data_IF_977791662339
#
_entry.id   IF_977791662339
#
_cell.length_a   1.000
_cell.length_b   1.000
_cell.length_c   1.000
_cell.angle_alpha   90.00
_cell.angle_beta   90.00
_cell.angle_gamma   90.00
#
_symmetry.space_group_name_H-M   'P 1'
#
loop_
_entity.id
_entity.type
_entity.pdbx_description
1 polymer ?
#
# COMPACT_ATOMS: atom_id res chain seq x y z
N UNK A 1 10.00 -9.21 29.95
CA UNK A 1 11.59 -10.22 30.11
C UNK A 1 12.62 -8.85 29.32
N UNK A 2 13.13 -8.28 30.30
CA UNK A 2 14.39 -7.71 30.59
C UNK A 2 15.64 -8.18 30.23
N UNK A 3 16.30 -7.81 28.88
CA UNK A 3 17.17 -8.17 28.32
C UNK A 3 18.41 -7.19 28.98
N UNK A 4 18.92 -8.03 30.37
CA UNK A 4 19.95 -6.80 30.90
C UNK A 4 21.41 -6.80 29.67
N UNK A 5 21.05 -5.85 29.65
CA UNK A 5 22.27 -5.19 29.29
C UNK A 5 23.96 -5.55 29.11
N UNK A 6 24.55 -5.55 28.69
CA UNK A 6 25.91 -5.80 28.59
C UNK A 6 26.75 -4.55 28.32
N UNK A 7 27.76 -4.09 28.84
CA UNK A 7 28.04 -2.40 28.68
C UNK A 7 28.49 -2.03 27.25
N UNK A 8 28.75 -3.36 26.64
CA UNK A 8 28.90 -3.19 24.79
C UNK A 8 28.16 -3.44 24.34
N UNK A 9 27.06 -3.30 24.10
CA UNK A 9 25.79 -3.43 23.60
C UNK A 9 25.12 -1.98 23.34
N UNK A 10 25.73 -0.95 23.51
CA UNK A 10 25.59 0.51 23.26
C UNK A 10 26.09 0.86 22.07
N UNK A 11 26.64 -0.23 21.27
CA UNK A 11 27.32 -0.01 20.25
C UNK A 11 26.90 -0.25 19.10
N UNK A 12 26.18 -1.37 18.83
CA UNK A 12 25.76 -2.11 17.90
C UNK A 12 25.01 -1.65 17.08
N UNK A 13 24.86 -0.94 15.73
CA UNK A 13 24.10 -0.38 15.16
C UNK A 13 23.43 -1.56 14.14
N UNK A 14 21.59 -1.54 14.69
CA UNK A 14 21.27 -2.76 13.60
C UNK A 14 21.09 -2.10 12.12
N UNK A 15 20.83 -3.25 11.27
CA UNK A 15 20.36 -3.16 9.82
C UNK A 15 19.20 -3.91 9.65
N UNK A 16 18.36 -3.38 9.18
CA UNK A 16 17.12 -3.23 8.50
C UNK A 16 17.20 -3.50 6.78
N UNK A 17 16.95 -4.62 6.29
CA UNK A 17 16.50 -4.64 5.14
C UNK A 17 15.09 -5.25 4.70
N UNK A 18 14.49 -4.33 3.74
CA UNK A 18 13.25 -4.98 2.67
C UNK A 18 13.42 -4.73 1.71
N UNK A 19 12.16 -5.58 0.47
CA UNK A 19 12.30 -5.82 -0.36
C UNK A 19 11.92 -4.79 -1.48
N UNK A 20 11.40 -4.00 -0.64
CA UNK A 20 10.60 -2.32 -1.63
C UNK A 20 11.33 -1.21 -1.32
N UNK A 21 11.18 -0.36 -1.32
CA UNK A 21 11.54 0.99 -1.14
C UNK A 21 9.66 1.82 -0.09
N UNK A 22 8.78 0.85 -0.56
CA UNK A 22 7.94 1.11 0.54
C UNK A 22 7.95 0.60 2.04
N UNK A 23 8.28 -0.61 1.82
CA UNK A 23 8.47 -1.66 3.10
C UNK A 23 9.19 -0.91 3.87
N UNK A 24 10.69 -0.05 3.69
CA UNK A 24 11.32 0.39 4.32
C UNK A 24 11.07 2.16 4.71
N UNK A 25 9.90 2.56 3.89
CA UNK A 25 9.11 3.70 4.32
C UNK A 25 8.72 3.32 5.58
N UNK A 26 7.38 2.16 5.51
CA UNK A 26 6.40 1.71 6.11
C UNK A 26 7.01 1.60 7.58
N UNK A 27 8.32 0.69 7.74
CA UNK A 27 9.51 0.80 9.12
C UNK A 27 9.61 1.90 9.33
N UNK A 28 10.25 2.78 8.44
CA UNK A 28 10.60 4.12 9.38
C UNK A 28 9.13 5.22 9.42
N UNK A 29 8.27 4.91 9.63
CA UNK A 29 6.78 5.81 10.03
C UNK A 29 6.33 4.75 11.09
N UNK A 30 6.85 3.99 11.23
CA UNK A 30 6.39 3.05 12.59
C UNK A 30 7.27 3.61 13.80
N UNK A 31 8.84 3.97 13.48
CA UNK A 31 10.04 4.31 14.32
C UNK A 31 9.45 5.87 14.66
N UNK A 32 9.15 6.63 13.75
CA UNK A 32 8.48 7.92 13.97
C UNK A 32 7.54 7.91 14.83
N UNK A 33 6.55 7.02 14.76
CA UNK A 33 4.92 7.21 15.48
C UNK A 33 5.56 6.58 16.96
N UNK A 34 6.40 5.65 17.31
CA UNK A 34 6.96 5.51 17.99
C UNK A 34 7.92 6.57 18.94
N UNK A 35 8.23 7.53 18.42
CA UNK A 35 9.13 8.87 18.72
C UNK A 35 10.53 8.27 18.77
N UNK A 36 10.76 6.98 17.92
CA UNK A 36 11.85 6.98 17.73
C UNK A 36 12.70 7.19 16.66
N UNK A 37 13.93 8.21 16.62
CA UNK A 37 14.34 9.38 15.91
C UNK A 37 16.56 8.58 15.43
N UNK A 38 16.42 7.78 16.52
CA UNK A 38 18.02 7.23 16.33
C UNK A 38 18.35 6.25 15.35
N UNK A 39 17.34 7.12 13.74
CA UNK A 39 17.81 5.69 12.73
C UNK A 39 18.06 6.57 11.22
N UNK A 40 18.52 5.85 10.48
CA UNK A 40 18.84 6.76 9.11
C UNK A 40 18.14 5.73 7.67
N UNK A 41 17.83 6.14 6.96
CA UNK A 41 17.41 5.46 5.63
C UNK A 41 18.14 5.95 5.07
N UNK A 42 18.84 4.69 3.79
CA UNK A 42 19.87 4.44 2.99
C UNK A 42 19.09 4.32 1.56
N UNK A 43 19.26 5.36 0.38
CA UNK A 43 18.37 5.08 -0.58
C UNK A 43 19.35 5.75 -1.83
N UNK A 44 19.03 5.07 -2.85
CA UNK A 44 19.48 5.79 -4.36
C UNK A 44 19.47 6.78 -4.43
N UNK A 45 20.58 7.43 -5.76
CA UNK A 45 20.05 8.27 -6.21
C UNK A 45 18.61 8.65 -6.70
N UNK A 46 18.13 7.57 -7.65
CA UNK A 46 16.81 7.99 -8.18
C UNK A 46 15.74 7.31 -7.69
N UNK A 47 15.61 7.23 -5.88
CA UNK A 47 14.44 6.70 -5.59
C UNK A 47 13.72 7.99 -5.83
N UNK A 48 13.84 9.05 -6.15
CA UNK A 48 12.93 10.05 -6.38
C UNK A 48 11.64 9.99 -7.07
N UNK A 49 11.73 8.89 -8.27
CA UNK A 49 10.36 8.78 -8.86
C UNK A 49 9.29 8.46 -8.53
N UNK A 50 8.88 8.25 -7.32
CA UNK A 50 7.74 7.47 -6.41
C UNK A 50 7.59 8.52 -5.29
N UNK A 51 7.68 9.82 -5.06
CA UNK A 51 8.13 10.19 -3.18
C UNK A 51 7.53 11.44 -4.24
N UNK A 52 6.05 12.03 -3.32
CA UNK A 52 5.07 13.25 -3.50
C UNK A 52 5.87 14.08 -2.11
N UNK A 53 6.49 15.00 -2.49
CA UNK A 53 7.59 15.78 -0.78
C UNK A 53 6.74 16.41 -0.45
N UNK A 54 5.49 16.18 -0.38
CA UNK A 54 4.59 17.02 0.78
C UNK A 54 3.48 16.21 2.00
N UNK A 55 4.03 14.92 1.59
CA UNK A 55 3.19 14.10 3.25
C UNK A 55 4.35 13.56 3.92
N UNK A 56 5.43 14.09 3.60
CA UNK A 56 6.99 13.29 4.56
C UNK A 56 7.69 14.25 5.05
N UNK A 57 7.48 15.54 5.62
CA UNK A 57 8.46 16.83 6.33
C UNK A 57 9.74 15.54 7.57
N UNK A 58 8.28 14.67 8.22
CA UNK A 58 9.34 14.55 9.52
C UNK A 58 10.43 13.22 8.85
N UNK A 59 10.16 12.38 8.45
CA UNK A 59 11.30 11.08 7.70
C UNK A 59 11.96 11.43 6.58
N UNK A 60 11.61 12.68 5.78
CA UNK A 60 12.98 13.34 4.88
C UNK A 60 14.54 13.95 6.07
N UNK A 61 14.17 14.13 7.21
CA UNK A 61 15.69 14.09 7.58
C UNK A 61 16.52 13.26 8.17
N UNK A 62 15.41 12.27 8.07
CA UNK A 62 16.25 10.46 7.87
C UNK A 62 16.85 10.08 7.10
N UNK A 63 16.96 10.53 5.39
CA UNK A 63 17.06 10.03 4.66
C UNK A 63 18.92 10.63 3.93
N UNK A 64 19.70 9.17 3.62
CA UNK A 64 20.90 9.55 2.86
C UNK A 64 20.76 8.80 1.68
N UNK A 65 20.91 9.46 0.60
CA UNK A 65 21.31 9.62 -0.71
C UNK A 65 22.50 8.38 -1.42
N UNK A 66 22.79 7.92 -1.78
CA UNK A 66 23.75 6.95 -2.53
C UNK A 66 24.69 7.77 -3.43
N UNK A 67 24.11 9.19 -4.01
CA UNK A 67 25.33 10.01 -4.19
C UNK A 67 25.80 10.99 -3.03
N UNK A 68 25.51 11.05 -2.24
CA UNK A 68 26.05 11.45 -1.18
C UNK A 68 26.90 10.35 -0.44
N UNK A 69 27.36 9.63 -0.28
CA UNK A 69 28.21 8.58 0.58
C UNK A 69 29.42 8.99 0.53
N UNK A 70 29.96 9.30 -1.51
CA UNK A 70 31.42 9.61 -0.93
C UNK A 70 31.83 11.03 -1.27
N UNK A 71 30.97 11.73 -1.66
CA UNK A 71 31.36 13.36 -1.41
C UNK A 71 31.98 14.33 -0.55
N UNK A 72 31.42 13.69 0.59
CA UNK A 72 31.77 14.25 1.75
C UNK A 72 31.58 13.48 3.29
N UNK A 73 32.41 12.88 3.23
CA UNK A 73 33.10 11.34 4.68
C UNK A 73 32.44 11.98 6.02
N UNK A 74 33.20 12.89 6.49
CA UNK A 74 33.03 14.25 7.11
C UNK A 74 31.42 14.73 7.59
N UNK A 75 30.86 14.94 6.27
CA UNK A 75 29.48 15.42 6.88
C UNK A 75 28.75 14.20 6.84
N UNK A 76 28.87 13.12 6.51
CA UNK A 76 28.05 11.82 6.69
C UNK A 76 28.45 11.15 7.67
N UNK A 77 30.02 10.88 8.40
CA UNK A 77 30.01 10.62 9.51
C UNK A 77 29.17 11.30 10.94
N UNK A 78 29.39 12.74 10.71
CA UNK A 78 28.30 13.14 11.86
C UNK A 78 27.07 12.91 11.94
N UNK A 79 26.37 12.51 10.33
CA UNK A 79 24.69 12.04 10.16
C UNK A 79 24.94 10.74 11.04
N UNK A 80 25.64 9.77 11.22
CA UNK A 80 25.68 8.49 11.67
C UNK A 80 26.03 8.07 13.26
N UNK A 81 26.17 9.36 13.60
CA UNK A 81 26.74 9.49 14.86
C UNK A 81 25.01 9.19 15.83
N UNK A 82 25.23 8.56 16.96
CA UNK A 82 24.27 7.91 17.78
C UNK A 82 22.96 7.62 16.50
N UNK A 83 23.26 7.01 15.33
CA UNK A 83 22.62 5.90 14.69
C UNK A 83 22.38 4.49 15.25
N UNK A 84 21.09 3.89 16.01
CA UNK A 84 21.04 2.64 16.33
C UNK A 84 20.43 1.63 15.39
N UNK A 85 19.83 2.36 13.91
CA UNK A 85 19.08 1.62 13.25
C UNK A 85 19.48 1.96 11.75
N UNK A 86 19.93 1.43 10.80
CA UNK A 86 19.91 1.95 9.47
C UNK A 86 18.74 1.35 8.97
N UNK A 87 18.11 1.82 7.92
CA UNK A 87 17.14 1.38 6.44
C UNK A 87 17.34 0.89 5.60
N UNK A 88 17.34 0.14 4.69
CA UNK A 88 17.65 0.26 3.21
C UNK A 88 16.72 -1.21 2.57
N UNK A 89 16.83 -1.30 1.31
CA UNK A 89 16.52 -2.37 0.23
C UNK A 89 17.43 -3.29 0.12
N UNK A 90 17.42 -4.33 0.04
CA UNK A 90 17.83 -5.63 -0.39
C UNK A 90 19.02 -5.00 -1.73
N UNK A 91 18.68 -4.49 -2.97
CA UNK A 91 18.89 -4.05 -3.66
C UNK A 91 20.04 -2.78 -3.24
N UNK A 92 20.11 -1.90 -1.83
CA UNK A 92 20.58 -0.97 -1.72
C UNK A 92 22.27 -1.45 -1.58
N UNK A 93 21.68 -3.36 -0.13
CA UNK A 93 23.34 -3.24 0.20
C UNK A 93 23.95 -4.25 -0.92
N UNK A 94 23.79 -4.02 -2.35
CA UNK A 94 24.35 -4.10 -3.27
C UNK A 94 25.18 -3.29 -3.90
N UNK A 95 24.93 -1.68 -3.21
CA UNK A 95 25.19 -0.39 -3.85
C UNK A 95 27.01 -0.47 -3.61
N UNK A 96 27.91 -0.45 -4.19
CA UNK A 96 29.10 -0.33 -4.06
C UNK A 96 29.67 0.50 -3.48
N UNK A 97 29.00 1.61 -3.39
CA UNK A 97 29.30 3.26 -2.75
C UNK A 97 29.09 2.92 -1.32
N UNK A 98 28.27 2.17 -0.58
CA UNK A 98 28.03 1.97 0.62
C UNK A 98 29.33 0.79 1.46
N UNK A 99 30.93 1.23 0.93
CA UNK A 99 31.32 0.59 1.83
C UNK A 99 32.20 1.10 2.52
N UNK A 100 32.55 2.59 2.17
CA UNK A 100 32.89 3.70 2.72
C UNK A 100 32.10 3.67 4.40
N UNK A 101 30.56 3.88 3.86
CA UNK A 101 29.26 3.81 5.15
C UNK A 101 29.86 2.74 6.28
N UNK A 102 29.77 1.63 5.88
CA UNK A 102 29.92 0.37 6.26
C UNK A 102 31.34 0.34 6.87
N UNK A 103 32.22 1.12 6.69
CA UNK A 103 33.67 0.58 7.40
C UNK A 103 33.82 1.20 8.87
N UNK A 104 32.50 2.70 8.60
CA UNK A 104 32.10 3.48 10.39
C UNK A 104 30.63 2.63 10.72
N UNK A 105 30.41 2.18 10.38
CA UNK A 105 28.57 1.23 10.59
C UNK A 105 28.77 0.16 10.24
N UNK A 106 29.54 -1.39 10.57
CA UNK A 106 30.12 -2.28 10.48
C UNK A 106 28.42 -3.18 10.47
N UNK A 107 28.30 -3.70 9.22
CA UNK A 107 26.93 -4.26 9.22
C UNK A 107 27.40 -5.96 9.95
N UNK A 108 26.55 -6.05 11.15
CA UNK A 108 26.90 -7.12 12.14
C UNK A 108 25.56 -8.16 12.40
N UNK A 109 24.89 -7.50 12.74
CA UNK A 109 23.48 -7.57 12.62
C UNK A 109 22.14 -7.39 11.46
N UNK A 110 21.57 -8.17 10.33
CA UNK A 110 20.66 -8.15 9.26
C UNK A 110 19.41 -8.76 9.66
N UNK A 111 18.22 -7.17 9.97
CA UNK A 111 16.93 -7.98 10.46
C UNK A 111 16.63 -7.82 8.97
N UNK A 112 15.61 -8.91 8.08
CA UNK A 112 14.62 -8.94 6.78
C UNK A 112 13.42 -8.90 7.26
N UNK A 113 13.05 -7.64 7.04
CA UNK A 113 11.48 -7.73 6.73
C UNK A 113 10.58 -8.17 5.59
N UNK A 114 9.58 -8.76 6.05
CA UNK A 114 9.09 -9.22 4.74
C UNK A 114 9.52 -10.75 4.43
N UNK A 115 10.63 -11.41 4.68
CA UNK A 115 11.20 -12.15 4.31
C UNK A 115 10.93 -13.12 3.32
N UNK A 116 9.88 -13.79 3.93
CA UNK A 116 8.71 -14.84 3.03
C UNK A 116 8.63 -14.47 1.58
N UNK A 117 8.95 -12.74 1.52
CA UNK A 117 8.41 -12.35 0.17
C UNK A 117 9.85 -12.43 -1.40
N UNK A 118 10.96 -12.30 -0.49
CA UNK A 118 12.32 -12.19 -0.82
C UNK A 118 13.23 -13.62 -1.50
N UNK A 119 13.14 -13.83 -2.37
CA UNK A 119 13.62 -15.19 -3.22
C UNK A 119 15.35 -15.45 -2.50
N UNK A 120 15.56 -17.00 -2.19
CA UNK A 120 16.77 -17.07 -1.72
C UNK A 120 18.02 -16.36 -2.11
N UNK A 121 17.82 -16.86 -3.65
CA UNK A 121 19.29 -15.91 -4.06
C UNK A 121 19.43 -14.49 -3.95
N UNK A 122 18.61 -13.73 -3.43
CA UNK A 122 18.82 -12.07 -3.25
C UNK A 122 19.28 -12.11 -1.94
N UNK A 123 19.91 -13.37 -1.07
CA UNK A 123 20.56 -12.88 -0.09
C UNK A 123 21.75 -13.03 -0.32
N UNK A 124 22.39 -14.06 -1.05
CA UNK A 124 23.22 -14.50 -1.23
C UNK A 124 24.48 -13.10 -1.50
N UNK A 125 24.48 -12.66 -2.18
CA UNK A 125 24.78 -11.29 -2.26
C UNK A 125 24.96 -10.93 -1.17
N UNK A 126 24.50 -10.35 -0.35
CA UNK A 126 24.53 -9.58 1.50
C UNK A 126 25.47 -10.72 1.88
N UNK A 127 25.09 -12.06 2.03
CA UNK A 127 25.81 -13.35 2.95
C UNK A 127 27.25 -12.89 2.43
N UNK A 128 27.85 -13.17 1.57
CA UNK A 128 28.90 -12.98 0.17
C UNK A 128 29.77 -11.90 1.09
N UNK A 129 29.00 -10.76 0.22
CA UNK A 129 29.60 -9.38 0.97
C UNK A 129 30.16 -9.07 2.69
N UNK A 130 29.28 -9.36 3.36
CA UNK A 130 29.27 -8.90 4.81
C UNK A 130 30.04 -11.10 5.29
N UNK A 131 30.63 -11.60 4.52
CA UNK A 131 30.95 -12.88 4.86
C UNK A 131 31.95 -12.80 6.47
N UNK A 132 32.51 -11.49 6.27
CA UNK A 132 33.89 -11.50 7.16
C UNK A 132 32.94 -10.36 8.85
N UNK A 133 31.82 -9.44 8.58
CA UNK A 133 31.25 -8.99 9.39
C UNK A 133 30.34 -9.43 10.21
N UNK A 134 29.46 -9.89 9.47
CA UNK A 134 27.99 -10.56 9.86
C UNK A 134 27.74 -11.63 10.81
N UNK A 135 27.59 -11.66 12.00
CA UNK A 135 27.60 -12.01 12.54
C UNK A 135 26.07 -12.93 12.98
N UNK A 136 24.92 -11.76 12.62
CA UNK A 136 23.67 -12.73 12.90
C UNK A 136 22.65 -12.07 11.99
N UNK A 137 21.66 -13.10 11.41
CA UNK A 137 20.64 -12.87 10.30
C UNK A 137 19.31 -13.06 11.35
N UNK A 138 18.53 -11.93 10.95
CA UNK A 138 16.92 -12.69 11.19
C UNK A 138 16.14 -12.11 10.83
N UNK A 139 15.62 -13.45 9.78
CA UNK A 139 14.46 -13.20 9.16
C UNK A 139 12.79 -12.65 9.30
N UNK A 140 12.42 -12.17 9.29
CA UNK A 140 11.22 -11.47 9.87
C UNK A 140 9.95 -11.62 9.33
N UNK A 141 8.62 -11.98 8.85
CA UNK A 141 8.06 -12.20 7.87
C UNK A 141 7.08 -13.30 8.50
N UNK A 142 5.68 -12.77 8.55
CA UNK A 142 4.67 -14.24 8.61
C UNK A 142 4.16 -14.43 7.60
N UNK A 143 3.81 -15.84 6.99
CA UNK A 143 3.21 -16.12 6.00
C UNK A 143 1.91 -15.26 6.01
N UNK A 144 1.19 -14.98 7.00
CA UNK A 144 -0.12 -14.71 7.56
C UNK A 144 -0.25 -13.05 6.79
N UNK A 145 -1.23 -12.69 6.26
CA UNK A 145 -1.97 -11.73 6.13
C UNK A 145 -3.94 -11.32 6.90
N UNK A 146 -3.16 -9.97 7.91
CA UNK A 146 -4.16 -10.05 8.91
C UNK A 146 -4.79 -8.55 8.90
N UNK A 147 -4.80 -8.27 7.49
CA UNK A 147 -5.95 -6.51 7.22
C UNK A 147 -6.79 -7.13 6.72
N UNK A 148 -6.58 -7.56 5.39
CA UNK A 148 -7.90 -8.21 4.11
C UNK A 148 -9.37 -9.31 5.27
N UNK A 149 -9.78 -9.20 4.98
CA UNK A 149 -11.21 -10.14 5.02
C UNK A 149 -10.75 -11.39 3.91
N UNK A 150 -10.81 -12.78 4.36
CA UNK A 150 -9.92 -13.64 4.11
C UNK A 150 -10.57 -14.10 2.60
N UNK A 151 -11.54 -13.44 1.52
CA UNK A 151 -12.45 -13.45 0.36
C UNK A 151 -11.38 -13.02 -0.09
N UNK A 152 -11.14 -11.54 0.10
CA UNK A 152 -10.26 -10.77 -0.51
C UNK A 152 -8.64 -11.08 -0.88
N UNK A 153 -8.44 -11.40 0.46
CA UNK A 153 -7.06 -11.96 0.79
C UNK A 153 -6.58 -13.23 0.29
N UNK A 154 -7.39 -14.06 0.39
CA UNK A 154 -7.45 -15.37 -0.67
C UNK A 154 -6.92 -15.08 -2.16
N UNK A 155 -7.84 -14.42 -2.43
CA UNK A 155 -8.08 -14.14 -4.14
C UNK A 155 -6.45 -13.43 -4.31
N UNK A 156 -6.21 -12.37 -3.94
CA UNK A 156 -5.28 -11.30 -4.01
C UNK A 156 -4.15 -12.25 -3.56
N UNK A 157 -3.85 -13.57 -2.84
CA UNK A 157 -2.79 -13.89 -2.56
C UNK A 157 -2.38 -14.78 -3.72
N UNK A 158 -3.53 -15.85 -4.31
CA UNK A 158 -3.79 -16.45 -5.59
C UNK A 158 -2.96 -16.11 -6.77
N UNK A 159 -3.63 -14.70 -6.91
CA UNK A 159 -3.23 -14.05 -7.74
C UNK A 159 -1.65 -13.71 -8.22
N UNK A 160 -1.41 -12.93 -6.87
CA UNK A 160 -0.23 -12.43 -6.58
C UNK A 160 1.03 -12.61 -5.94
N UNK A 161 0.84 -13.80 -5.14
CA UNK A 161 1.56 -14.39 -4.39
C UNK A 161 1.76 -15.77 -4.49
N UNK A 162 1.13 -16.52 -5.56
CA UNK A 162 1.40 -17.57 -5.53
C UNK A 162 0.41 -18.82 -4.75
N UNK A 163 -0.81 -18.08 -4.14
CA UNK A 163 -1.14 -18.74 -2.67
C UNK A 163 -0.31 -18.78 -1.77
N UNK A 164 0.54 -18.07 -1.37
CA UNK A 164 1.37 -18.14 -0.27
C UNK A 164 1.42 -17.09 1.18
N UNK A 165 0.34 -16.58 0.70
CA UNK A 165 -0.43 -15.17 1.32
C UNK A 165 -1.17 -16.01 2.01
N UNK A 166 -1.26 -16.02 3.50
CA UNK A 166 -2.47 -17.26 4.02
C UNK A 166 -3.21 -15.79 4.74
N UNK A 167 -4.23 -15.72 4.66
CA UNK A 167 -5.45 -14.59 5.27
C UNK A 167 -5.80 -15.30 6.62
N UNK A 168 -5.96 -14.46 7.94
CA UNK A 168 -5.97 -14.91 9.09
C UNK A 168 -6.83 -13.57 9.42
N UNK A 169 -7.99 -13.47 9.09
CA UNK A 169 -9.02 -12.34 9.79
C UNK A 169 -10.01 -12.90 9.85
N UNK A 170 -11.14 -11.83 10.53
CA UNK A 170 -12.45 -12.24 11.54
C UNK A 170 -13.82 -12.46 10.61
N UNK A 171 -13.42 -11.36 9.72
CA UNK A 171 -14.50 -11.50 8.41
C UNK A 171 -14.01 -12.73 7.55
N UNK A 172 -14.46 -13.48 7.00
CA UNK A 172 -14.42 -14.56 5.94
C UNK A 172 -15.25 -14.90 5.13
N UNK A 173 -16.32 -14.44 5.15
CA UNK A 173 -17.90 -14.47 4.02
C UNK A 173 -17.55 -13.32 3.03
N UNK A 174 -18.35 -13.52 2.05
CA UNK A 174 -18.32 -12.72 0.33
C UNK A 174 -18.69 -11.27 0.84
N UNK A 175 -19.55 -11.09 1.89
CA UNK A 175 -20.17 -9.39 2.63
C UNK A 175 -19.39 -8.64 2.41
N UNK A 176 -17.91 -9.21 2.89
CA UNK A 176 -16.60 -8.24 2.86
C UNK A 176 -16.75 -7.39 1.26
N UNK A 177 -17.29 -8.24 0.33
CA UNK A 177 -16.77 -7.18 -1.42
C UNK A 177 -18.02 -7.57 -2.37
N UNK A 178 -18.47 -6.15 -2.56
CA UNK A 178 -19.63 -6.23 -3.48
C UNK A 178 -19.29 -5.31 -4.60
N UNK A 179 -19.65 -5.89 -5.87
CA UNK A 179 -19.57 -4.63 -7.02
C UNK A 179 -20.99 -4.19 -7.03
N UNK A 180 -21.21 -2.70 -7.78
CA UNK A 180 -22.43 -2.77 -7.99
C UNK A 180 -22.29 -2.35 -9.21
N UNK A 181 -23.35 -2.32 -10.30
CA UNK A 181 -23.54 -2.66 -12.00
C UNK A 181 -23.90 -1.39 -12.06
N UNK A 182 -22.73 -0.28 -12.64
CA UNK A 182 -23.61 0.94 -12.90
C UNK A 182 -23.57 1.09 -14.24
N UNK A 183 -24.46 1.70 -14.64
CA UNK A 183 -25.02 1.75 -16.15
C UNK A 183 -24.86 3.25 -16.75
N UNK A 184 -23.72 3.55 -16.43
CA UNK A 184 -22.93 5.02 -17.11
C UNK A 184 -21.88 4.76 -18.21
N UNK A 185 -21.68 5.83 -18.58
CA UNK A 185 -20.74 6.12 -19.70
C UNK A 185 -19.02 6.68 -19.67
N UNK A 186 -18.28 6.31 -19.54
CA UNK A 186 -16.67 7.31 -19.63
C UNK A 186 -17.00 8.14 -20.45
N UNK A 187 -16.12 9.59 -19.91
CA UNK A 187 -16.07 10.73 -20.27
C UNK A 187 -14.87 11.56 -20.10
N UNK A 188 -14.09 12.36 -21.20
CA UNK A 188 -13.11 12.93 -20.78
C UNK A 188 -13.12 14.29 -19.77
N UNK A 189 -12.01 14.68 -19.10
CA UNK A 189 -12.03 15.80 -18.15
C UNK A 189 -10.71 16.00 -18.74
N UNK A 190 -10.19 16.83 -19.44
CA UNK A 190 -9.00 17.37 -19.94
C UNK A 190 -8.21 16.36 -20.51
N UNK A 191 -7.38 16.01 -20.00
CA UNK A 191 -6.22 14.31 -20.23
C UNK A 191 -6.44 13.67 -19.16
N UNK A 192 -7.65 13.17 -18.14
CA UNK A 192 -8.42 12.52 -17.40
C UNK A 192 -9.55 11.50 -17.91
N UNK A 193 -10.01 10.64 -17.21
CA UNK A 193 -11.68 10.23 -16.89
C UNK A 193 -12.20 10.27 -16.19
N UNK A 194 -13.92 10.60 -16.43
CA UNK A 194 -14.84 10.32 -15.25
C UNK A 194 -15.85 9.68 -15.55
N UNK A 195 -16.81 9.70 -15.12
CA UNK A 195 -18.23 8.49 -14.96
C UNK A 195 -19.24 9.63 -13.82
N UNK A 196 -20.45 9.78 -14.70
CA UNK A 196 -21.05 10.53 -13.67
C UNK A 196 -21.73 9.79 -12.79
N UNK A 197 -22.33 8.60 -13.32
CA UNK A 197 -23.00 8.13 -12.65
C UNK A 197 -22.51 7.06 -11.75
N UNK A 198 -21.11 6.77 -11.89
CA UNK A 198 -20.14 5.74 -10.89
C UNK A 198 -20.03 7.35 -9.64
N UNK A 199 -19.71 8.32 -10.16
CA UNK A 199 -19.63 9.58 -9.14
C UNK A 199 -21.03 9.36 -8.00
N UNK A 200 -22.32 9.70 -8.83
CA UNK A 200 -23.89 9.79 -8.09
C UNK A 200 -23.94 8.71 -7.12
N UNK A 201 -23.40 7.46 -7.92
CA UNK A 201 -23.13 5.79 -6.81
C UNK A 201 -22.07 6.26 -5.70
N UNK A 202 -21.22 6.33 -5.64
CA UNK A 202 -20.08 6.59 -5.06
C UNK A 202 -20.16 7.82 -3.85
N UNK A 203 -20.92 8.70 -4.34
CA UNK A 203 -21.40 9.60 -3.59
C UNK A 203 -22.58 9.18 -2.05
N UNK A 204 -23.13 8.47 -3.16
CA UNK A 204 -24.69 7.57 -2.39
C UNK A 204 -23.84 6.37 -1.23
N UNK A 205 -23.00 6.19 -1.48
CA UNK A 205 -22.38 5.39 -0.85
C UNK A 205 -21.44 5.93 0.35
N UNK A 206 -20.93 6.37 -0.01
CA UNK A 206 -20.05 7.69 0.88
C UNK A 206 -21.04 8.36 1.99
N UNK A 207 -22.15 8.83 1.68
CA UNK A 207 -23.23 9.09 2.50
C UNK A 207 -23.88 8.48 3.56
N UNK A 208 -23.96 7.02 2.74
CA UNK A 208 -24.38 5.51 3.57
C UNK A 208 -23.07 5.42 4.53
N UNK A 209 -22.28 5.24 4.60
CA UNK A 209 -21.06 5.11 5.31
C UNK A 209 -20.97 6.50 6.63
N UNK A 210 -20.70 7.40 6.31
CA UNK A 210 -21.23 8.94 7.02
C UNK A 210 -22.03 8.51 7.90
N UNK A 211 -23.67 8.58 7.45
CA UNK A 211 -24.94 8.38 8.41
C UNK A 211 -24.20 7.11 9.56
N UNK A 212 -23.71 5.96 8.60
CA UNK A 212 -23.46 5.12 9.72
C UNK A 212 -21.95 4.85 10.61
N UNK A 213 -21.66 6.44 11.03
CA UNK A 213 -20.42 6.29 11.16
C UNK A 213 -19.14 5.49 11.21
N UNK A 214 -19.18 5.42 10.01
CA UNK A 214 -17.58 4.55 9.74
C UNK A 214 -16.51 4.82 9.31
N UNK A 215 -15.76 4.26 9.44
CA UNK A 215 -14.46 5.03 8.42
C UNK A 215 -14.55 4.28 7.08
N UNK A 216 -13.82 5.52 6.17
CA UNK A 216 -13.89 4.90 4.85
C UNK A 216 -13.32 6.26 3.51
N UNK A 217 -12.62 5.16 2.84
CA UNK A 217 -11.83 5.73 1.63
C UNK A 217 -12.47 5.46 0.66
N UNK A 218 -12.03 6.87 -0.48
CA UNK A 218 -12.53 6.39 -1.72
C UNK A 218 -11.19 6.83 -2.73
N UNK A 219 -11.24 5.57 -3.75
CA UNK A 219 -10.24 5.38 -4.62
C UNK A 219 -10.37 5.26 -6.26
N UNK A 220 -9.77 6.35 -6.98
CA UNK A 220 -10.44 6.32 -8.36
C UNK A 220 -9.23 6.07 -9.09
N UNK A 221 -9.12 5.17 -10.47
CA UNK A 221 -7.69 5.41 -10.88
C UNK A 221 -7.23 7.31 -11.65
N UNK A 222 -8.60 7.76 -11.68
CA UNK A 222 -8.44 8.70 -12.86
C UNK A 222 -8.61 9.90 -11.79
N UNK A 223 -7.53 10.96 -12.01
CA UNK A 223 -8.03 12.66 -11.47
C UNK A 223 -8.82 13.18 -11.49
N UNK A 224 -9.37 12.88 -13.03
CA UNK A 224 -11.03 13.48 -13.44
C UNK A 224 -11.95 13.01 -12.40
N UNK A 225 -11.97 11.87 -12.03
CA UNK A 225 -12.88 11.52 -11.10
C UNK A 225 -12.87 11.88 -10.07
N UNK A 226 -11.65 11.63 -9.22
CA UNK A 226 -11.37 12.07 -8.07
C UNK A 226 -11.74 13.42 -7.55
N UNK A 227 -11.35 14.43 -8.53
CA UNK A 227 -11.85 15.81 -8.40
C UNK A 227 -13.41 16.14 -8.77
N UNK A 228 -14.37 15.64 -9.76
CA UNK A 228 -15.47 15.17 -9.72
C UNK A 228 -16.12 14.91 -8.37
N UNK A 229 -15.60 13.77 -7.69
CA UNK A 229 -16.00 13.39 -6.55
C UNK A 229 -15.94 13.92 -5.24
N UNK A 230 -14.69 14.26 -5.22
CA UNK A 230 -14.99 15.73 -4.44
C UNK A 230 -15.52 16.88 -4.19
N UNK A 231 -15.78 17.46 -5.24
CA UNK A 231 -16.90 18.85 -5.92
C UNK A 231 -18.12 18.09 -5.27
N UNK A 232 -18.59 16.88 -5.51
CA UNK A 232 -19.92 16.34 -5.52
C UNK A 232 -20.58 15.90 -4.16
N UNK A 233 -19.14 15.47 -3.39
CA UNK A 233 -19.27 15.37 -1.82
C UNK A 233 -19.52 16.68 -0.72
N UNK A 234 -18.29 17.78 -1.28
CA UNK A 234 -18.73 19.27 -0.99
C UNK A 234 -19.82 19.70 -0.88
N UNK A 235 -20.51 19.87 -2.37
CA UNK A 235 -21.61 20.49 -2.48
C UNK A 235 -22.97 19.61 -2.15
N UNK A 236 -23.14 18.27 -1.54
CA UNK A 236 -24.21 17.42 -1.18
C UNK A 236 -23.73 17.75 0.76
N UNK A 237 -22.76 18.67 1.13
CA UNK A 237 -22.46 18.61 2.59
C UNK A 237 -22.14 17.69 3.14
N UNK A 238 -21.39 16.44 2.63
CA UNK A 238 -20.59 15.15 3.21
C UNK A 238 -19.37 15.62 3.48
N UNK A 239 -18.49 15.04 4.12
CA UNK A 239 -17.21 15.46 4.54
C UNK A 239 -16.28 14.91 3.44
N UNK A 240 -15.86 15.53 2.87
CA UNK A 240 -15.01 15.72 1.36
C UNK A 240 -13.60 15.65 1.66
N UNK A 241 -12.67 16.36 2.68
CA UNK A 241 -11.33 16.46 2.84
C UNK A 241 -11.07 14.85 3.41
N UNK A 242 -9.80 14.58 2.76
CA UNK A 242 -9.29 13.50 3.23
C UNK A 242 -10.13 12.24 2.91
N UNK A 243 -11.06 12.42 1.90
CA UNK A 243 -11.58 10.94 1.45
C UNK A 243 -11.40 10.39 0.35
N UNK A 244 -11.06 11.05 -0.51
CA UNK A 244 -11.41 10.92 -2.05
C UNK A 244 -9.76 10.79 -2.66
N UNK A 245 -8.97 9.60 -3.05
CA UNK A 245 -7.59 9.54 -3.62
C UNK A 245 -7.55 9.25 -4.72
N UNK A 246 -6.57 9.19 -5.98
CA UNK A 246 -5.72 8.24 -6.77
C UNK A 246 -5.01 7.16 -6.29
N UNK A 247 -5.09 6.57 -7.04
CA UNK A 247 -4.53 5.06 -6.64
C UNK A 247 -3.13 5.52 -6.13
N UNK A 248 -2.02 6.17 -6.90
CA UNK A 248 -0.59 6.46 -6.15
C UNK A 248 -0.81 7.30 -5.42
N UNK A 249 -1.78 8.23 -5.12
CA UNK A 249 -1.47 8.91 -3.77
C UNK A 249 -2.03 8.28 -2.37
N UNK A 250 -2.66 6.86 -2.99
CA UNK A 250 -3.22 6.25 -1.58
C UNK A 250 -2.17 5.06 -1.09
N UNK A 251 -1.09 4.96 -2.47
CA UNK A 251 -0.02 4.00 -1.81
C UNK A 251 0.28 4.30 -0.34
N UNK A 252 0.34 2.75 0.66
CA UNK A 252 0.66 2.55 2.24
C UNK A 252 -0.99 2.92 3.09
N UNK A 253 -1.43 3.95 2.71
CA UNK A 253 -2.84 4.09 3.28
C UNK A 253 -3.67 2.83 3.06
N UNK A 254 -4.40 2.80 3.80
CA UNK A 254 -5.45 1.24 4.59
C UNK A 254 -6.47 2.26 5.42
N UNK A 255 -7.90 1.97 4.97
CA UNK A 255 -9.26 2.06 5.68
C UNK A 255 -10.18 0.87 5.89
N UNK A 256 -11.24 1.16 6.66
CA UNK A 256 -12.12 0.07 6.93
C UNK A 256 -12.85 -0.30 6.03
N UNK A 257 -13.76 0.48 5.56
CA UNK A 257 -14.46 0.68 3.82
C UNK A 257 -13.63 1.35 3.23
N UNK A 258 -13.85 0.28 1.71
CA UNK A 258 -12.86 1.44 0.66
C UNK A 258 -14.08 1.17 -0.30
N UNK A 259 -14.35 2.16 -1.02
CA UNK A 259 -15.29 2.60 -2.13
C UNK A 259 -14.30 2.78 -3.50
N UNK A 260 -14.43 1.96 -4.09
CA UNK A 260 -13.57 2.09 -5.50
C UNK A 260 -14.73 2.42 -7.11
N UNK A 261 -14.06 3.11 -7.52
CA UNK A 261 -14.58 4.09 -8.93
C UNK A 261 -13.69 3.38 -10.21
N UNK A 262 -14.38 2.67 -11.04
CA UNK A 262 -13.44 2.01 -11.88
C UNK A 262 -13.58 2.81 -13.16
N UNK A 263 -14.69 3.70 -13.34
CA UNK A 263 -14.54 4.79 -14.56
C UNK A 263 -14.82 4.22 -15.52
N UNK A 264 -13.92 3.59 -16.30
CA UNK A 264 -13.99 2.53 -17.82
C UNK A 264 -14.88 1.89 -18.25
N UNK A 265 -15.25 1.81 -19.42
CA UNK A 265 -16.43 1.22 -20.08
C UNK A 265 -16.13 0.68 -21.46
N UNK A 266 -15.26 1.33 -21.70
CA UNK A 266 -14.60 1.02 -23.16
C UNK A 266 -13.38 0.31 -23.54
N UNK A 267 -12.26 0.48 -22.46
CA UNK A 267 -10.78 0.05 -22.83
C UNK A 267 -10.20 0.05 -21.43
N UNK A 268 -9.45 -1.19 -21.27
CA UNK A 268 -8.87 -1.03 -20.24
C UNK A 268 -8.00 -0.31 -19.56
N UNK A 269 -7.22 0.19 -20.12
CA UNK A 269 -6.49 1.53 -19.44
C UNK A 269 -5.85 1.10 -18.52
N UNK A 270 -6.14 2.16 -17.24
CA UNK A 270 -5.18 1.99 -15.94
C UNK A 270 -5.16 0.13 -15.58
N UNK A 271 -6.53 -0.46 -15.61
CA UNK A 271 -6.31 -1.84 -15.15
C UNK A 271 -5.25 -2.66 -15.92
N UNK A 272 -4.75 -2.40 -16.88
CA UNK A 272 -3.35 -3.44 -17.24
C UNK A 272 -2.10 -3.09 -16.02
N UNK A 273 -2.30 -2.07 -15.55
CA UNK A 273 -1.21 -1.93 -14.48
C UNK A 273 -1.72 -2.98 -13.15
N UNK A 274 -1.34 -4.39 -13.49
CA UNK A 274 -1.31 -5.46 -12.30
C UNK A 274 -0.61 -4.71 -10.90
N UNK A 275 0.61 -4.12 -10.51
CA UNK A 275 0.58 -3.44 -9.72
C UNK A 275 0.25 -2.18 -8.86
N UNK A 276 -0.84 -1.37 -9.91
CA UNK A 276 -1.23 -0.43 -9.17
C UNK A 276 -2.36 -1.02 -8.44
N UNK A 277 -3.19 -1.98 -9.72
CA UNK A 277 -4.48 -2.32 -9.67
C UNK A 277 -4.77 -3.42 -7.63
N UNK A 278 -3.73 -4.27 -7.94
CA UNK A 278 -3.14 -4.87 -6.70
C UNK A 278 -2.94 -3.99 -5.08
N UNK A 279 -2.34 -2.46 -5.63
CA UNK A 279 -2.39 -1.51 -4.69
C UNK A 279 -3.71 -1.46 -4.82
N UNK A 280 -4.76 -1.02 -5.63
CA UNK A 280 -6.15 -0.44 -5.44
C UNK A 280 -7.21 -1.53 -4.37
N UNK A 281 -6.96 -3.01 -4.72
CA UNK A 281 -7.77 -3.86 -4.13
C UNK A 281 -7.05 -4.40 -2.93
N UNK A 282 -6.04 -4.10 -2.38
CA UNK A 282 -5.38 -4.12 -0.92
C UNK A 282 -5.70 -3.58 0.15
N UNK A 283 -6.85 -2.35 0.02
CA UNK A 283 -6.79 -1.31 0.77
C UNK A 283 -7.13 -1.55 2.35
N UNK A 284 -8.34 -2.40 2.17
CA UNK A 284 -9.58 -2.62 3.10
C UNK A 284 -9.58 -3.22 4.44
N UNK A 285 -9.86 -2.84 5.44
CA UNK A 285 -9.77 -4.02 6.63
C UNK A 285 -10.95 -5.09 6.56
N UNK A 286 -11.89 -3.62 6.55
CA UNK A 286 -13.47 -4.75 6.80
C UNK A 286 -13.85 -4.85 5.55
N UNK A 287 -14.17 -3.90 4.60
CA UNK A 287 -14.85 -4.19 3.23
C UNK A 287 -14.67 -3.07 1.94
N UNK A 288 -15.22 -4.07 0.79
CA UNK A 288 -15.31 -3.47 -0.68
C UNK A 288 -16.36 -3.29 -1.24
N UNK A 289 -16.72 -2.17 -1.99
CA UNK A 289 -17.48 -1.55 -2.80
C UNK A 289 -16.81 -0.92 -3.90
N UNK A 290 -17.33 -1.90 -4.90
CA UNK A 290 -16.52 -1.51 -6.58
C UNK A 290 -17.65 -1.09 -7.47
N UNK A 291 -17.67 0.29 -7.73
CA UNK A 291 -18.74 0.59 -9.15
C UNK A 291 -17.88 1.01 -9.75
N UNK A 292 -18.88 -0.19 -11.18
CA UNK A 292 -17.99 -0.75 -12.23
C UNK A 292 -19.37 -0.56 -13.64
N UNK A 293 -18.69 -0.68 -14.57
CA UNK A 293 -19.95 -1.40 -15.73
C UNK A 293 -19.74 -2.90 -15.88
N UNK A 294 -20.88 -3.36 -15.05
CA UNK A 294 -20.70 -4.89 -15.57
C UNK A 294 -20.20 -5.78 -16.64
N UNK A 295 -20.55 -5.11 -18.04
CA UNK A 295 -20.54 -5.51 -19.59
C UNK A 295 -19.09 -5.48 -19.29
N UNK A 296 -18.57 -4.44 -18.93
CA UNK A 296 -16.87 -4.29 -19.21
C UNK A 296 -16.20 -4.59 -18.38
N UNK A 297 -16.86 -4.68 -17.71
CA UNK A 297 -15.56 -5.81 -16.38
C UNK A 297 -16.01 -7.37 -16.98
N UNK A 298 -17.10 -7.61 -17.07
CA UNK A 298 -16.92 -9.08 -17.68
C UNK A 298 -16.57 -9.89 -19.14
N UNK A 299 -16.47 -8.79 -19.89
CA UNK A 299 -15.82 -9.25 -21.38
C UNK A 299 -14.71 -8.29 -21.38
N UNK A 300 -14.98 -7.21 -21.14
CA UNK A 300 -13.38 -6.33 -22.20
C UNK A 300 -12.01 -6.37 -20.95
N UNK A 301 -12.95 -6.09 -19.78
CA UNK A 301 -11.92 -6.04 -18.70
C UNK A 301 -11.67 -7.36 -17.36
N UNK A 302 -12.00 -8.67 -18.19
CA UNK A 302 -12.51 -9.56 -17.71
C UNK A 302 -11.02 -10.30 -16.97
N UNK A 303 -9.90 -10.47 -17.61
CA UNK A 303 -9.15 -10.95 -17.40
C UNK A 303 -7.38 -10.02 -16.35
N UNK A 304 -8.18 -8.72 -16.17
CA UNK A 304 -7.79 -7.72 -15.14
C UNK A 304 -8.34 -8.05 -13.63
N UNK A 305 -7.06 -7.82 -12.84
CA UNK A 305 -7.99 -8.14 -11.78
C UNK A 305 -9.18 -7.76 -10.95
N UNK A 306 -9.80 -6.57 -11.25
CA UNK A 306 -10.85 -6.91 -10.69
C UNK A 306 -11.67 -7.39 -11.90
N UNK A 307 -11.47 -7.81 -12.97
CA UNK A 307 -12.47 -8.97 -13.39
C UNK A 307 -12.68 -10.12 -13.03
N UNK A 308 -11.08 -10.54 -13.03
CA UNK A 308 -11.08 -12.03 -12.34
C UNK A 308 -11.83 -11.79 -10.96
N UNK A 309 -11.77 -10.96 -9.83
CA UNK A 309 -12.45 -10.69 -8.51
C UNK A 309 -13.96 -10.57 -8.74
N UNK A 310 -14.41 -9.77 -9.47
CA UNK A 310 -16.02 -9.81 -9.81
C UNK A 310 -16.40 -11.14 -10.26
N UNK A 311 -15.65 -11.92 -10.92
CA UNK A 311 -15.79 -13.46 -11.47
C UNK A 311 -15.71 -14.64 -10.33
N UNK A 312 -14.42 -14.29 -9.56
CA UNK A 312 -14.45 -15.25 -8.33
C UNK A 312 -15.59 -14.83 -7.07
N UNK A 313 -16.32 -13.92 -7.06
CA UNK A 313 -17.38 -13.59 -6.25
C UNK A 313 -18.69 -13.96 -6.45
N UNK A 314 -18.62 -14.31 -7.43
CA UNK A 314 -20.17 -14.84 -8.40
C UNK A 314 -21.09 -13.61 -8.85
N UNK A 315 -22.57 -14.27 -9.12
CA UNK A 315 -23.39 -12.98 -9.01
C UNK A 315 -23.93 -12.40 -7.61
N UNK A 316 -23.97 -13.33 -6.75
CA UNK A 316 -24.80 -12.76 -5.65
C UNK A 316 -24.01 -11.68 -4.56
N UNK A 317 -22.72 -11.07 -5.21
CA UNK A 317 -21.87 -10.10 -4.81
C UNK A 317 -22.06 -9.07 -5.51
N UNK A 318 -23.34 -8.91 -6.64
CA UNK A 318 -23.36 -7.72 -7.13
C UNK A 318 -24.93 -7.24 -7.27
N UNK A 319 -24.67 -5.90 -6.46
CA UNK A 319 -25.58 -4.90 -6.18
C UNK A 319 -26.12 -3.65 -7.13
N UNK A 320 -27.86 -3.61 -7.13
CA UNK A 320 -28.26 -2.90 -8.14
C UNK A 320 -27.88 -1.38 -7.98
N UNK A 321 -28.09 -0.46 -8.68
CA UNK A 321 -27.30 0.97 -8.76
C UNK A 321 -28.61 1.57 -8.03
N UNK A 322 -30.02 1.02 -8.70
CA UNK A 322 -31.23 1.57 -8.04
C UNK A 322 -31.48 1.85 -6.57
N UNK A 323 -31.02 0.44 -6.05
CA UNK A 323 -31.25 0.05 -4.55
C UNK A 323 -30.48 1.16 -4.34
N UNK A 324 -28.99 1.49 -4.69
CA UNK A 324 -27.97 2.08 -4.00
C UNK A 324 -28.66 3.74 -3.90
N UNK A 325 -29.20 4.03 -5.21
CA UNK A 325 -29.47 5.92 -5.49
C UNK A 325 -30.44 6.11 -4.52
N UNK A 326 -31.85 4.90 -4.26
CA UNK A 326 -33.05 5.29 -3.82
C UNK A 326 -32.68 4.37 -2.05
N UNK A 327 -31.47 4.52 -1.53
CA UNK A 327 -30.82 4.14 -0.11
C UNK A 327 -31.18 2.56 0.78
N UNK A 328 -31.64 1.61 -0.55
CA UNK A 328 -32.06 0.50 0.07
C UNK A 328 -30.32 0.05 -0.31
N UNK A 329 -30.04 -0.39 1.16
CA UNK A 329 -28.58 -0.81 1.42
C UNK A 329 -28.90 -1.54 2.33
N UNK A 330 -29.80 -2.89 2.13
CA UNK A 330 -29.44 -4.15 2.87
C UNK A 330 -28.63 -5.22 2.78
N UNK A 331 -27.98 -5.31 1.21
CA UNK A 331 -26.68 -6.09 1.39
C UNK A 331 -25.50 -5.73 2.15
N UNK A 332 -25.60 -3.99 1.74
CA UNK A 332 -24.27 -3.74 2.70
C UNK A 332 -24.52 -3.30 4.42
N UNK A 333 -25.46 -3.60 4.61
CA UNK A 333 -25.94 -3.35 6.18
C UNK A 333 -25.40 -4.69 6.90
N UNK A 334 -24.97 -5.76 6.09
CA UNK A 334 -24.57 -7.30 6.87
C UNK A 334 -23.08 -6.65 7.27
N UNK A 335 -22.37 -5.62 6.18
CA UNK A 335 -20.67 -5.15 5.81
C UNK A 335 -20.62 -4.52 7.28
N UNK A 336 -21.67 -3.94 8.52
CA UNK A 336 -21.63 -2.97 9.39
C UNK A 336 -21.20 -3.76 10.37
N UNK A 337 -21.75 -4.75 10.85
CA UNK A 337 -21.75 -5.77 11.82
C UNK A 337 -20.29 -6.55 11.96
#
# INVERSE_FOLDING_TARGET
MSITSSPDDSARTLWIGAQSNVAVKNIAEKLVSLKFHQFKILVSKDFHYDWHEHLYEEIEKHVIRSDRFNKDLTMTSGTLIGVRVILCTLSMFSNDKLSELMRMVPVQTIIFDEASQIEVGDYLSILHRFRRTLEKLVFIGDDKQYRMPTIIGGFISKQMYKGKLKSKHKITDSSACFFVDVNGDETTMGHSWMNEKENATVVRLARFFNEKKQSYRIVTPYDGQRSLIEKTLKSAKIPWENKCFNVDAFQGNEDDHIIISLVRTKKIGFLKNVRRTNVMLSRCKRSMVICTNRPFISETARDTLPGKLARSLGQDNWLNEKDILNGRMGALTSILI
#
